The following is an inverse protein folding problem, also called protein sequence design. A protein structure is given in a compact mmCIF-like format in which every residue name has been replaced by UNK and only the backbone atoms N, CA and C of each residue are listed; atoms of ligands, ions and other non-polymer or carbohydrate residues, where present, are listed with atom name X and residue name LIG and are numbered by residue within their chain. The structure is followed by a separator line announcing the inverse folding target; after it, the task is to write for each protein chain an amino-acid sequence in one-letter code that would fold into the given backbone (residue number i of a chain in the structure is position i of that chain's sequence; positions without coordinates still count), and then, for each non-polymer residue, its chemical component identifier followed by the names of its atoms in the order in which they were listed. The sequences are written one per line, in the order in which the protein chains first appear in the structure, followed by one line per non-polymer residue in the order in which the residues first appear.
data_IF_905133060922
#
_entry.id   IF_905133060922
#
_cell.length_a   1.000
_cell.length_b   1.000
_cell.length_c   1.000
_cell.angle_alpha   90.00
_cell.angle_beta   90.00
_cell.angle_gamma   90.00
#
_symmetry.space_group_name_H-M   'P 1'
#
loop_
_entity.id
_entity.type
_entity.pdbx_description
1 polymer ?
#
# COMPACT_ATOMS: atom_id res chain seq x y z
N UNK A 1 -20.26 12.52 -1.32
CA UNK A 1 -20.88 11.43 -2.32
C UNK A 1 -19.78 11.00 -2.97
N UNK A 2 -18.55 10.16 -2.68
CA UNK A 2 -16.88 10.64 -2.77
C UNK A 2 -16.70 9.12 -4.01
N UNK A 3 -16.37 9.49 -4.92
CA UNK A 3 -15.67 7.90 -5.87
C UNK A 3 -15.63 6.16 -5.81
N UNK A 4 -16.78 6.24 -5.14
CA UNK A 4 -17.23 4.90 -4.61
C UNK A 4 -17.03 3.49 -6.05
N UNK A 5 -16.77 3.88 -7.13
CA UNK A 5 -16.26 3.44 -7.91
C UNK A 5 -14.91 3.26 -8.22
N UNK A 6 -14.28 4.23 -8.35
CA UNK A 6 -12.87 4.43 -8.42
C UNK A 6 -11.77 3.97 -7.54
N UNK A 7 -13.02 4.09 -6.20
CA UNK A 7 -12.25 3.39 -4.73
C UNK A 7 -12.02 1.53 -4.41
N UNK A 8 -13.38 0.99 -5.34
CA UNK A 8 -12.98 -0.21 -5.28
C UNK A 8 -11.85 -1.18 -6.10
N UNK A 9 -10.76 -0.28 -6.59
CA UNK A 9 -9.45 -1.04 -6.59
C UNK A 9 -8.59 -0.75 -6.19
N UNK A 10 -9.01 0.58 -5.04
CA UNK A 10 -7.41 0.99 -4.66
C UNK A 10 -7.14 0.40 -3.36
N UNK A 11 -6.35 0.68 -2.89
CA UNK A 11 -5.88 0.34 -0.91
C UNK A 11 -6.45 1.46 -0.25
N UNK A 12 -6.64 1.33 0.80
CA UNK A 12 -7.35 2.33 1.48
C UNK A 12 -5.86 2.26 2.40
N UNK A 13 -5.27 3.50 2.76
CA UNK A 13 -4.55 3.53 3.93
C UNK A 13 -5.15 4.34 5.14
N UNK A 14 -5.07 4.07 6.29
CA UNK A 14 -5.88 4.65 7.36
C UNK A 14 -4.96 4.54 8.24
N UNK A 15 -4.27 6.03 9.01
CA UNK A 15 -3.52 6.44 9.95
C UNK A 15 -4.17 6.75 11.14
N UNK A 16 -3.71 6.61 12.44
CA UNK A 16 -4.12 6.97 13.10
C UNK A 16 -4.12 8.18 13.39
N UNK A 17 -3.07 9.21 12.70
CA UNK A 17 -2.90 10.63 12.48
C UNK A 17 -3.83 11.35 12.32
N UNK A 18 -4.16 12.57 12.99
CA UNK A 18 -5.30 13.08 13.04
C UNK A 18 -4.71 14.42 11.60
N UNK A 19 -5.60 14.44 10.87
CA UNK A 19 -5.37 15.84 9.55
C UNK A 19 -4.88 16.65 9.82
N UNK A 20 -4.90 18.01 11.08
CA UNK A 20 -4.08 19.14 10.96
C UNK A 20 -2.62 18.34 11.81
N UNK A 21 -2.51 17.07 11.88
CA UNK A 21 -0.88 16.99 12.64
C UNK A 21 -0.42 16.02 11.27
N UNK A 22 -1.04 15.89 10.31
CA UNK A 22 -0.58 15.10 9.20
C UNK A 22 0.76 15.74 8.03
N UNK A 23 1.57 15.50 7.72
CA UNK A 23 2.90 16.28 7.57
C UNK A 23 3.36 15.32 6.57
N UNK A 24 4.44 15.81 5.92
CA UNK A 24 5.25 15.62 4.65
C UNK A 24 5.66 14.16 5.37
N UNK A 25 6.39 13.87 6.04
CA UNK A 25 6.76 12.16 6.65
C UNK A 25 5.56 11.02 6.84
N UNK A 26 4.52 11.21 7.48
CA UNK A 26 3.52 10.47 7.21
C UNK A 26 3.09 10.33 6.18
N UNK A 27 3.46 11.24 5.07
CA UNK A 27 2.64 10.52 3.42
C UNK A 27 3.98 9.76 2.88
N UNK A 28 5.19 10.33 3.36
CA UNK A 28 6.29 9.35 2.90
C UNK A 28 6.74 7.79 3.41
N UNK A 29 5.68 7.85 4.63
CA UNK A 29 5.60 6.89 5.55
C UNK A 29 4.42 5.32 4.95
N UNK A 30 3.37 6.43 5.00
CA UNK A 30 2.33 5.86 3.75
C UNK A 30 2.06 5.19 2.11
N UNK A 31 3.61 5.78 1.71
CA UNK A 31 4.22 5.61 0.63
C UNK A 31 4.72 4.40 0.64
N UNK A 32 5.56 4.13 1.68
CA UNK A 32 6.74 3.21 1.66
C UNK A 32 5.62 1.63 2.46
N UNK A 33 4.37 1.86 3.13
CA UNK A 33 3.90 1.16 3.60
C UNK A 33 2.85 0.65 2.09
N UNK A 34 2.89 1.21 1.37
CA UNK A 34 1.91 0.87 -0.16
C UNK A 34 2.83 -0.02 -0.20
N UNK A 35 4.08 0.61 -0.80
CA UNK A 35 5.35 -0.09 -1.01
C UNK A 35 5.40 -1.91 -0.74
N UNK A 36 5.48 -1.80 0.89
CA UNK A 36 5.85 -3.03 1.08
C UNK A 36 4.39 -4.35 0.85
N UNK A 37 3.04 -3.69 0.46
CA UNK A 37 1.91 -4.22 0.61
C UNK A 37 2.03 -4.97 -0.75
N UNK A 38 2.54 -5.95 -0.58
CA UNK A 38 2.51 -6.61 -2.16
C UNK A 38 1.95 -5.93 -3.03
N UNK A 39 2.72 -5.21 -4.09
CA UNK A 39 2.55 -5.55 -5.58
C UNK A 39 3.39 -6.94 -5.74
N UNK A 40 2.32 -8.11 -6.11
CA UNK A 40 2.81 -9.43 -6.39
C UNK A 40 3.17 -8.78 -7.80
N UNK A 41 4.55 -8.74 -7.78
CA UNK A 41 5.17 -8.55 -9.59
C UNK A 41 4.94 -9.65 -10.43
N UNK A 42 3.67 -10.18 -10.89
CA UNK A 42 3.00 -11.49 -11.52
C UNK A 42 3.69 -12.76 -10.85
N UNK A 43 4.32 -12.29 -9.65
CA UNK A 43 5.22 -13.47 -9.00
C UNK A 43 4.47 -13.93 -7.51
N UNK A 44 3.48 -15.41 -7.06
CA UNK A 44 3.52 -15.62 -6.27
C UNK A 44 4.37 -15.98 -5.21
N UNK A 45 4.32 -16.10 -3.97
CA UNK A 45 5.44 -16.30 -3.19
C UNK A 45 6.03 -17.42 -3.06
N UNK A 46 5.56 -18.41 -4.04
CA UNK A 46 5.73 -19.90 -4.35
C UNK A 46 7.12 -19.29 -5.51
N UNK A 47 7.12 -18.77 -5.89
CA UNK A 47 7.91 -18.63 -7.21
C UNK A 47 9.25 -18.03 -6.64
N UNK A 48 9.46 -17.28 -5.27
CA UNK A 48 10.82 -16.36 -4.87
C UNK A 48 11.46 -17.95 -4.49
N UNK A 49 10.98 -18.86 -3.73
CA UNK A 49 11.37 -19.97 -3.18
C UNK A 49 12.01 -21.10 -4.27
N UNK A 50 11.57 -20.68 -5.62
CA UNK A 50 11.90 -21.63 -6.92
C UNK A 50 13.65 -21.43 -7.17
N UNK A 51 13.74 -19.99 -6.89
CA UNK A 51 14.79 -19.60 -7.61
C UNK A 51 16.52 -19.73 -6.48
N UNK A 52 16.14 -20.56 -5.66
CA UNK A 52 17.26 -20.29 -4.84
C UNK A 52 17.33 -21.97 -4.16
N UNK A 53 17.21 -22.57 -5.41
CA UNK A 53 17.85 -24.17 -5.25
C UNK A 53 18.20 -24.54 -6.93
#
# INVERSE_FOLDING_TARGET
NFLLWQLAYSEIYISPILWPDFRREHLYEAILDYQTRERRFGKTSEQVNLLNN
#
